data_IF_074740923660
#
_entry.id   IF_074740923660
#
_cell.length_a   1.000
_cell.length_b   1.000
_cell.length_c   1.000
_cell.angle_alpha   90.00
_cell.angle_beta   90.00
_cell.angle_gamma   90.00
#
_symmetry.space_group_name_H-M   'P 1'
#
loop_
_entity.id
_entity.type
_entity.pdbx_description
1 polymer ?
#
# COMPACT_ATOMS: atom_id res chain seq x y z
N UNK A 1 -24.45 21.16 -4.34
CA UNK A 1 -23.97 22.58 -5.24
C UNK A 1 -22.62 23.72 -4.46
N UNK A 2 -21.45 23.67 -5.23
CA UNK A 2 -20.63 24.66 -4.52
C UNK A 2 -20.78 25.98 -4.37
N UNK A 3 -20.46 26.64 -3.50
CA UNK A 3 -20.45 27.95 -3.61
C UNK A 3 -19.94 29.09 -4.22
N UNK A 4 -20.26 30.30 -4.86
CA UNK A 4 -19.96 30.81 -5.68
C UNK A 4 -18.16 31.45 -5.67
N UNK A 5 -17.71 31.50 -6.98
CA UNK A 5 -15.94 32.13 -6.92
C UNK A 5 -16.04 33.43 -5.63
N UNK A 6 -16.99 34.40 -5.26
CA UNK A 6 -16.35 35.69 -4.65
C UNK A 6 -17.23 34.72 -2.94
N UNK A 7 -18.07 33.94 -2.93
CA UNK A 7 -18.10 33.34 -1.69
C UNK A 7 -17.24 32.47 -1.08
N UNK A 8 -15.97 31.93 -2.21
CA UNK A 8 -15.57 30.68 -2.10
C UNK A 8 -13.96 31.59 -1.48
N UNK A 9 -13.64 32.75 -2.04
CA UNK A 9 -12.87 34.13 -1.77
C UNK A 9 -12.92 34.28 -0.33
N UNK A 10 -14.12 34.73 0.14
CA UNK A 10 -14.72 35.18 1.81
C UNK A 10 -14.48 33.80 2.56
N UNK A 11 -15.23 32.90 1.93
CA UNK A 11 -14.66 31.49 3.09
C UNK A 11 -13.02 31.16 3.22
N UNK A 12 -12.42 31.38 1.90
CA UNK A 12 -11.39 31.46 2.31
C UNK A 12 -10.20 31.85 2.52
N UNK A 13 -10.32 33.33 2.59
CA UNK A 13 -9.40 34.14 2.83
C UNK A 13 -8.43 34.48 1.58
N UNK A 14 -8.78 34.11 0.31
CA UNK A 14 -7.71 33.85 -0.61
C UNK A 14 -8.19 34.68 -1.85
N UNK A 15 -7.09 35.17 -2.49
CA UNK A 15 -7.52 35.81 -3.91
C UNK A 15 -8.69 35.02 -5.10
N UNK A 16 -9.17 35.91 -6.10
CA UNK A 16 -9.87 35.35 -6.97
C UNK A 16 -9.23 34.27 -8.16
N UNK A 17 -7.59 34.34 -8.03
CA UNK A 17 -7.23 33.16 -8.76
C UNK A 17 -6.83 32.13 -8.79
N UNK A 18 -6.55 32.01 -7.03
CA UNK A 18 -6.10 31.31 -6.43
C UNK A 18 -7.65 30.01 -6.33
N UNK A 19 -8.81 30.49 -6.23
CA UNK A 19 -10.08 29.65 -6.41
C UNK A 19 -10.15 29.60 -8.15
N UNK A 20 -10.31 30.27 -8.76
CA UNK A 20 -10.17 29.33 -9.93
C UNK A 20 -9.28 28.71 -10.59
N UNK A 21 -8.44 28.54 -10.22
CA UNK A 21 -7.00 27.10 -10.32
C UNK A 21 -7.41 26.20 -9.84
N UNK A 22 -7.72 26.21 -8.31
CA UNK A 22 -8.52 25.01 -7.70
C UNK A 22 -9.52 24.72 -8.25
N UNK A 23 -10.64 25.81 -8.28
CA UNK A 23 -11.79 25.43 -8.93
C UNK A 23 -11.86 24.29 -10.67
N UNK A 24 -10.52 24.79 -11.07
CA UNK A 24 -10.10 24.00 -12.76
C UNK A 24 -9.75 23.39 -12.55
N UNK A 25 -8.46 22.45 -11.40
CA UNK A 25 -7.97 21.23 -10.59
C UNK A 25 -8.45 20.40 -10.53
N UNK A 26 -9.78 20.95 -10.04
CA UNK A 26 -11.45 20.15 -9.53
C UNK A 26 -11.59 19.52 -10.41
N UNK A 27 -12.05 20.04 -11.14
CA UNK A 27 -13.03 20.17 -12.75
C UNK A 27 -12.44 19.39 -13.48
N UNK A 28 -11.08 19.46 -13.69
CA UNK A 28 -9.70 18.67 -14.52
C UNK A 28 -10.17 17.00 -14.15
N UNK A 29 -9.66 16.99 -12.59
CA UNK A 29 -9.88 16.21 -11.79
C UNK A 29 -11.09 15.35 -11.60
N UNK A 30 -12.18 15.95 -12.31
CA UNK A 30 -13.72 15.28 -12.22
C UNK A 30 -14.70 15.19 -10.96
N UNK A 31 -13.75 15.78 -10.01
CA UNK A 31 -14.59 16.58 -8.63
C UNK A 31 -15.50 17.09 -8.33
N UNK A 32 -15.60 18.13 -9.98
CA UNK A 32 -16.87 18.73 -10.02
C UNK A 32 -17.12 18.46 -11.11
N UNK A 33 -18.98 19.39 -11.46
CA UNK A 33 -19.06 19.20 -12.98
C UNK A 33 -19.84 20.88 -12.78
N UNK A 34 -19.73 21.70 -13.89
CA UNK A 34 -19.96 22.47 -14.41
C UNK A 34 -21.85 22.29 -15.16
N UNK A 35 -22.90 22.54 -14.43
CA UNK A 35 -24.07 23.06 -15.17
C UNK A 35 -24.32 24.05 -15.93
N UNK A 36 -24.41 24.53 -17.23
CA UNK A 36 -24.58 25.54 -17.38
C UNK A 36 -25.82 26.24 -16.97
N UNK A 37 -25.94 27.58 -16.59
CA UNK A 37 -26.88 28.36 -15.58
C UNK A 37 -27.36 27.69 -15.02
N UNK A 38 -26.80 26.87 -13.87
CA UNK A 38 -27.49 26.26 -12.59
C UNK A 38 -25.88 26.26 -11.76
N UNK A 39 -24.58 26.45 -12.00
CA UNK A 39 -23.59 26.46 -11.29
C UNK A 39 -22.12 25.16 -11.57
N UNK A 40 -21.36 25.46 -10.31
CA UNK A 40 -20.93 24.23 -10.43
C UNK A 40 -21.14 22.86 -9.16
N UNK A 41 -21.03 22.12 -9.27
CA UNK A 41 -21.18 20.91 -8.09
C UNK A 41 -20.22 19.83 -8.34
N UNK A 42 -20.35 19.62 -6.83
CA UNK A 42 -19.48 18.22 -6.56
C UNK A 42 -20.30 17.31 -7.02
N UNK A 43 -19.10 16.17 -7.74
CA UNK A 43 -19.68 14.35 -7.57
C UNK A 43 -19.63 14.25 -6.95
N UNK A 44 -20.82 13.12 -7.07
CA UNK A 44 -21.40 12.32 -5.77
C UNK A 44 -20.47 10.99 -6.31
N UNK A 45 -20.10 10.88 -7.48
CA UNK A 45 -19.44 9.76 -8.00
C UNK A 45 -17.77 10.09 -8.17
N UNK A 46 -16.97 9.21 -7.66
CA UNK A 46 -15.54 9.25 -8.14
C UNK A 46 -15.31 9.32 -9.35
N UNK A 47 -14.08 10.22 -9.61
CA UNK A 47 -13.49 10.88 -11.35
C UNK A 47 -13.61 9.59 -11.79
N UNK A 48 -14.07 9.18 -12.84
CA UNK A 48 -13.36 8.54 -13.62
C UNK A 48 -12.11 7.80 -13.97
N UNK A 49 -11.35 9.18 -13.90
CA UNK A 49 -10.14 9.36 -14.45
C UNK A 49 -9.46 10.16 -13.20
N UNK A 50 -9.63 9.55 -12.02
CA UNK A 50 -8.89 9.76 -10.64
C UNK A 50 -7.48 8.90 -10.95
N UNK A 51 -6.37 9.69 -10.65
CA UNK A 51 -5.00 8.49 -10.64
C UNK A 51 -5.43 7.57 -9.35
N UNK A 52 -4.46 6.25 -9.84
CA UNK A 52 -4.72 5.10 -8.81
C UNK A 52 -3.95 5.43 -7.75
N UNK A 53 -2.84 6.51 -7.39
CA UNK A 53 -1.97 6.79 -5.86
C UNK A 53 -2.89 7.60 -5.33
N UNK A 54 -4.03 8.34 -6.00
CA UNK A 54 -5.27 8.89 -4.99
C UNK A 54 -6.54 8.06 -4.62
N UNK A 55 -6.87 6.84 -4.92
CA UNK A 55 -7.49 5.63 -4.73
C UNK A 55 -6.35 5.22 -3.65
N UNK A 56 -5.86 5.02 -3.91
CA UNK A 56 -5.13 3.99 -2.92
C UNK A 56 -5.06 4.88 -1.69
N UNK A 57 -5.15 6.03 -1.42
CA UNK A 57 -4.69 6.61 -0.35
C UNK A 57 -6.18 7.44 0.57
N UNK A 58 -7.45 6.68 0.13
CA UNK A 58 -8.60 6.72 0.25
C UNK A 58 -9.18 5.40 0.80
N UNK A 59 -8.59 3.88 -0.14
CA UNK A 59 -8.78 2.85 -0.08
C UNK A 59 -9.00 2.38 1.39
N UNK A 60 -10.41 1.63 1.83
CA UNK A 60 -10.54 0.80 3.00
C UNK A 60 -9.12 -0.15 3.22
N UNK A 61 -8.04 0.12 4.34
CA UNK A 61 -7.40 -0.86 4.59
C UNK A 61 -7.64 -2.56 4.14
N UNK A 62 -8.92 -2.39 4.57
CA UNK A 62 -8.92 -4.10 4.31
C UNK A 62 -9.32 -4.59 2.77
N UNK A 63 -9.38 -3.57 1.93
CA UNK A 63 -9.40 -3.60 0.60
C UNK A 63 -7.76 -3.60 0.07
N UNK A 64 -7.06 -2.98 0.48
CA UNK A 64 -5.67 -2.72 0.28
C UNK A 64 -4.99 -4.16 0.93
N UNK A 65 -5.57 -4.84 2.14
CA UNK A 65 -4.86 -6.17 2.48
C UNK A 65 -5.60 -7.36 1.95
N UNK A 66 -6.73 -7.50 1.34
CA UNK A 66 -7.60 -8.27 0.25
C UNK A 66 -6.49 -8.46 -1.17
N UNK A 67 -5.80 -7.35 -2.00
CA UNK A 67 -5.16 -6.82 -2.53
C UNK A 67 -4.08 -7.69 -2.52
N UNK A 68 -3.27 -7.34 -1.47
CA UNK A 68 -2.01 -7.76 -0.88
C UNK A 68 -1.84 -9.40 -0.79
N UNK A 69 -2.86 -9.76 -0.18
CA UNK A 69 -3.22 -11.63 -0.17
C UNK A 69 -3.04 -11.91 -1.45
N UNK A 70 -3.65 -11.27 -2.67
CA UNK A 70 -3.88 -12.13 -3.62
C UNK A 70 -2.74 -12.08 -4.65
N UNK A 71 -1.80 -10.90 -4.29
CA UNK A 71 -0.49 -10.36 -4.92
C UNK A 71 0.83 -11.54 -4.38
N UNK A 72 0.58 -11.73 -3.02
CA UNK A 72 1.88 -12.42 -2.25
C UNK A 72 2.27 -13.93 -2.59
N UNK A 73 1.17 -14.62 -2.80
CA UNK A 73 1.48 -15.98 -3.04
C UNK A 73 2.14 -16.23 -4.97
N UNK A 74 1.81 -15.14 -5.83
CA UNK A 74 2.02 -14.90 -6.87
C UNK A 74 3.34 -14.20 -7.07
N UNK A 75 3.40 -13.58 -6.16
CA UNK A 75 4.82 -12.56 -5.79
C UNK A 75 5.48 -13.74 -5.60
N UNK A 76 5.89 -14.60 -4.34
CA UNK A 76 6.64 -15.43 -3.70
C UNK A 76 7.20 -16.45 -4.73
N UNK A 77 6.27 -17.04 -5.34
CA UNK A 77 6.18 -17.94 -6.69
C UNK A 77 7.79 -17.10 -7.58
N UNK A 78 7.03 -15.78 -8.11
CA UNK A 78 7.91 -15.44 -9.03
C UNK A 78 9.20 -15.20 -8.70
N UNK A 79 9.00 -14.90 -7.51
CA UNK A 79 10.58 -14.25 -6.89
C UNK A 79 11.45 -15.61 -6.50
N UNK A 80 11.15 -16.57 -6.23
CA UNK A 80 11.70 -18.01 -5.94
C UNK A 80 12.19 -18.21 -7.55
N UNK A 81 11.17 -18.67 -8.22
CA UNK A 81 11.97 -18.48 -10.17
C UNK A 81 12.80 -17.51 -10.32
N UNK A 82 12.59 -16.33 -9.55
CA UNK A 82 13.97 -15.18 -10.87
C UNK A 82 14.90 -14.36 -10.38
N UNK A 83 14.47 -14.47 -8.67
CA UNK A 83 15.61 -13.80 -8.01
C UNK A 83 16.55 -14.13 -8.45
N UNK A 84 18.04 -13.24 -8.14
CA UNK A 84 19.54 -12.50 -8.01
C UNK A 84 20.03 -12.73 -6.66
N UNK A 85 21.65 -12.75 -6.86
CA UNK A 85 21.83 -12.86 -5.24
C UNK A 85 21.82 -11.63 -4.99
N UNK A 86 21.81 -10.31 -5.88
CA UNK A 86 21.52 -9.00 -5.12
C UNK A 86 20.01 -9.16 -4.20
N UNK A 87 19.05 -9.35 -5.33
CA UNK A 87 17.69 -9.64 -4.08
C UNK A 87 17.61 -10.11 -3.01
N UNK A 88 18.46 -11.18 -2.80
CA UNK A 88 18.59 -12.01 -1.74
C UNK A 88 19.35 -11.60 -0.52
N UNK A 89 20.43 -10.27 -0.61
CA UNK A 89 20.62 -9.41 0.09
C UNK A 89 19.93 -8.73 0.37
N UNK A 90 19.56 -8.16 -0.42
CA UNK A 90 18.30 -7.05 0.20
C UNK A 90 17.22 -7.70 0.97
N UNK A 91 16.43 -8.97 0.56
CA UNK A 91 15.68 -9.34 1.55
C UNK A 91 16.42 -10.01 2.65
N UNK A 92 17.74 -10.59 3.06
CA UNK A 92 17.84 -11.15 3.78
C UNK A 92 18.24 -9.64 5.07
N UNK A 93 18.48 -8.83 4.67
CA UNK A 93 18.75 -7.48 5.38
C UNK A 93 17.51 -7.31 6.05
N UNK A 94 16.33 -7.05 5.11
CA UNK A 94 15.14 -6.54 5.96
C UNK A 94 14.30 -7.44 6.71
N UNK A 95 14.87 -8.54 6.55
CA UNK A 95 14.15 -10.10 7.53
C UNK A 95 14.50 -9.62 9.03
N UNK A 96 16.11 -9.22 8.54
CA UNK A 96 16.50 -9.27 9.82
C UNK A 96 17.07 -8.00 10.73
N UNK A 97 16.23 -6.81 10.08
CA UNK A 97 16.16 -5.60 10.72
C UNK A 97 14.69 -5.71 11.38
N UNK A 98 13.60 -6.61 10.48
CA UNK A 98 12.32 -6.80 11.22
C UNK A 98 12.55 -7.46 12.74
N UNK A 99 13.39 -8.18 12.25
CA UNK A 99 13.79 -9.54 13.75
C UNK A 99 14.29 -8.86 14.79
N UNK A 100 14.80 -7.96 14.59
CA UNK A 100 15.91 -7.21 15.68
C UNK A 100 14.88 -6.44 16.33
N UNK A 101 14.05 -5.53 15.27
CA UNK A 101 13.49 -4.27 15.86
C UNK A 101 11.74 -4.90 16.49
N UNK A 102 11.49 -6.14 16.15
CA UNK A 102 10.86 -6.68 16.91
C UNK A 102 11.15 -7.26 18.13
N UNK A 103 12.07 -7.41 17.99
CA UNK A 103 12.47 -8.36 19.23
C UNK A 103 12.70 -7.02 20.17
N UNK A 104 13.30 -5.84 19.67
CA UNK A 104 13.57 -5.06 20.62
C UNK A 104 12.02 -3.87 21.15
N UNK A 105 10.94 -4.19 20.98
CA UNK A 105 9.68 -3.51 20.85
C UNK A 105 9.60 -2.51 19.57
N UNK A 106 10.51 -2.27 19.30
CA UNK A 106 10.73 -1.11 18.19
C UNK A 106 9.79 -1.04 17.22
N UNK A 107 8.42 -0.68 17.46
CA UNK A 107 7.00 -0.79 16.63
C UNK A 107 7.48 -0.61 15.23
N UNK A 108 7.44 0.89 15.12
CA UNK A 108 7.31 1.76 13.63
C UNK A 108 8.65 1.33 13.10
N UNK A 109 9.78 0.92 13.62
CA UNK A 109 11.29 0.09 12.67
C UNK A 109 10.62 -1.15 12.72
N UNK A 110 9.61 -1.89 12.85
CA UNK A 110 9.94 -3.15 12.65
C UNK A 110 8.29 -3.35 11.68
N UNK A 111 7.49 -2.26 11.53
CA UNK A 111 6.24 -2.06 10.46
C UNK A 111 7.12 -1.53 9.00
N UNK A 112 8.24 -0.88 9.47
CA UNK A 112 9.06 -0.38 8.33
C UNK A 112 9.82 -1.59 7.55
N UNK A 113 10.43 -2.35 8.20
CA UNK A 113 11.40 -3.52 7.97
C UNK A 113 10.42 -4.28 7.31
N UNK A 114 9.52 -4.56 7.61
CA UNK A 114 8.03 -5.74 7.50
C UNK A 114 7.97 -5.56 6.02
N UNK A 115 7.49 -3.99 5.92
CA UNK A 115 6.89 -3.77 4.65
C UNK A 115 7.94 -3.46 3.39
N UNK A 116 9.35 -2.98 4.06
CA UNK A 116 10.51 -3.09 2.88
C UNK A 116 10.71 -4.67 2.49
N UNK A 117 11.05 -5.65 3.76
CA UNK A 117 10.67 -7.09 2.93
C UNK A 117 10.17 -7.46 2.01
N UNK A 118 8.71 -7.08 2.14
CA UNK A 118 7.67 -7.65 1.67
C UNK A 118 8.00 -6.88 -0.15
N UNK A 119 8.22 -5.82 0.27
CA UNK A 119 8.87 -4.93 -1.28
C UNK A 119 9.79 -5.27 -2.01
N UNK A 120 10.84 -5.62 -1.10
CA UNK A 120 11.98 -6.53 -1.68
C UNK A 120 11.41 -7.75 -2.18
N UNK A 121 11.08 -8.29 -1.48
CA UNK A 121 10.47 -10.06 -2.45
C UNK A 121 10.01 -9.46 -3.71
N UNK A 122 8.71 -8.42 -3.94
CA UNK A 122 8.19 -7.93 -4.80
C UNK A 122 8.82 -7.58 -6.18
N UNK A 123 9.96 -7.18 -5.77
CA UNK A 123 10.95 -6.77 -6.95
C UNK A 123 11.70 -8.20 -7.09
N UNK A 124 12.08 -9.02 -6.58
CA UNK A 124 12.83 -10.32 -7.05
C UNK A 124 12.03 -10.94 -8.33
N UNK A 125 10.57 -10.20 -8.33
CA UNK A 125 10.16 -11.16 -9.51
C UNK A 125 10.44 -10.85 -10.60
N UNK A 126 11.57 -9.26 -10.70
CA UNK A 126 11.70 -8.79 -12.31
C UNK A 126 10.70 -8.33 -12.62
N UNK A 127 9.60 -8.48 -12.37
CA UNK A 127 8.73 -7.68 -13.06
C UNK A 127 8.06 -6.50 -12.67
N UNK A 128 8.19 -4.89 -13.35
CA UNK A 128 8.62 -4.15 -12.62
C UNK A 128 7.06 -3.39 -12.68
N UNK A 129 5.43 -4.13 -13.03
CA UNK A 129 4.76 -3.13 -12.96
C UNK A 129 3.91 -3.89 -11.95
N UNK A 130 4.18 -5.57 -11.80
CA UNK A 130 3.95 -6.41 -10.74
C UNK A 130 4.09 -5.56 -9.10
N UNK A 131 5.59 -4.91 -9.31
CA UNK A 131 6.61 -4.10 -8.37
C UNK A 131 5.97 -3.07 -8.09
N UNK A 132 5.27 -2.16 -8.69
CA UNK A 132 5.29 -0.40 -9.00
C UNK A 132 3.66 -0.81 -8.29
N UNK A 133 3.07 -1.54 -8.51
CA UNK A 133 1.54 -2.30 -8.26
C UNK A 133 1.37 -2.67 -6.39
N UNK A 134 2.26 -3.72 -6.15
CA UNK A 134 2.43 -3.63 -4.86
C UNK A 134 3.05 -2.86 -4.15
N UNK A 135 4.38 -2.41 -4.45
CA UNK A 135 4.74 -1.11 -3.93
C UNK A 135 3.79 0.05 -3.52
N UNK A 136 2.88 0.69 -4.11
CA UNK A 136 2.39 1.38 -4.08
C UNK A 136 0.73 1.12 -3.00
N UNK A 137 0.35 -0.19 -3.24
CA UNK A 137 -0.17 -0.61 -2.03
C UNK A 137 0.33 -0.66 -0.62
N UNK A 138 1.34 -1.28 -0.80
CA UNK A 138 2.16 -1.56 0.81
C UNK A 138 2.52 -0.21 1.66
N UNK A 139 2.94 0.59 1.02
CA UNK A 139 3.21 2.04 1.28
C UNK A 139 1.98 2.72 1.84
N UNK A 140 0.48 2.67 1.74
CA UNK A 140 -0.85 3.28 1.92
C UNK A 140 -1.24 2.13 3.19
N UNK A 141 -0.38 0.92 3.09
CA UNK A 141 -0.93 0.39 4.63
C UNK A 141 -0.07 0.37 5.31
N UNK A 142 1.12 0.86 5.44
CA UNK A 142 2.23 1.07 6.55
C UNK A 142 1.30 2.18 7.63
N UNK A 143 0.35 3.39 7.04
CA UNK A 143 -0.49 4.37 7.95
C UNK A 143 -1.46 3.46 8.64
N UNK A 144 -2.46 2.38 8.32
CA UNK A 144 -3.47 1.35 8.95
C UNK A 144 -2.49 0.71 9.97
N UNK A 145 -1.30 0.21 10.34
CA UNK A 145 -0.45 -0.58 11.27
C UNK A 145 -0.39 -0.14 12.15
N UNK A 146 0.17 1.25 11.84
CA UNK A 146 0.01 2.13 13.65
C UNK A 146 -1.37 2.19 14.11
N UNK A 147 -2.35 1.83 13.29
CA UNK A 147 -3.71 1.73 14.21
C UNK A 147 -4.63 -0.01 14.43
N UNK A 148 -3.35 -0.55 14.05
CA UNK A 148 -4.28 -2.20 14.06
C UNK A 148 -2.94 -2.78 15.05
N UNK A 149 -1.80 -2.60 15.24
CA UNK A 149 -0.76 -3.06 15.97
C UNK A 149 -0.67 -1.93 17.43
N UNK A 150 -0.17 -2.31 18.46
CA UNK A 150 0.00 -1.86 19.85
C UNK A 150 1.35 -2.07 20.04
N UNK A 151 1.77 -3.28 19.91
CA UNK A 151 2.97 -3.82 19.97
C UNK A 151 3.71 -4.56 18.85
N UNK A 152 4.84 -5.27 19.03
CA UNK A 152 5.63 -6.28 18.31
C UNK A 152 5.42 -7.56 18.05
N UNK A 153 4.19 -7.92 19.13
CA UNK A 153 4.28 -9.48 19.32
C UNK A 153 3.75 -10.29 18.11
N UNK A 154 2.53 -9.55 16.82
CA UNK A 154 2.59 -10.04 15.91
C UNK A 154 3.54 -10.47 15.38
N UNK A 155 4.78 -9.37 14.96
CA UNK A 155 5.87 -9.38 14.25
C UNK A 155 6.27 -10.48 14.79
N UNK A 156 6.62 -11.30 15.91
CA UNK A 156 7.70 -12.26 16.41
C UNK A 156 6.96 -13.27 16.08
N UNK A 157 5.70 -13.63 16.23
CA UNK A 157 4.62 -14.70 15.95
C UNK A 157 4.55 -15.01 14.57
N UNK A 158 4.82 -14.06 13.75
CA UNK A 158 4.93 -14.38 12.52
C UNK A 158 6.64 -14.63 11.88
N UNK A 159 7.14 -14.12 12.81
CA UNK A 159 8.55 -14.09 12.03
C UNK A 159 9.25 -15.48 11.32
N UNK A 160 8.74 -16.95 12.36
CA UNK A 160 9.32 -17.91 11.34
C UNK A 160 8.53 -18.12 10.16
N UNK A 161 7.13 -17.79 9.77
CA UNK A 161 7.00 -17.76 8.65
C UNK A 161 7.52 -17.13 7.83
N UNK A 162 7.93 -15.88 7.70
CA UNK A 162 8.86 -15.11 6.88
C UNK A 162 10.01 -15.71 6.43
N UNK A 163 10.95 -16.02 7.71
CA UNK A 163 12.21 -16.86 7.59
C UNK A 163 11.83 -17.86 6.55
N UNK A 164 11.18 -18.51 7.08
CA UNK A 164 10.38 -20.04 5.68
C UNK A 164 10.33 -19.46 4.47
N UNK A 165 9.91 -18.27 4.15
CA UNK A 165 9.43 -17.66 2.75
C UNK A 165 10.71 -17.42 2.25
N UNK A 166 11.70 -16.67 2.79
CA UNK A 166 13.36 -15.83 2.46
C UNK A 166 13.63 -17.52 2.37
N UNK A 167 13.86 -18.65 2.97
CA UNK A 167 14.32 -20.13 2.85
C UNK A 167 13.99 -20.69 1.51
N UNK A 168 12.57 -20.75 1.31
CA UNK A 168 12.22 -21.26 0.06
C UNK A 168 12.46 -20.32 -1.25
N UNK A 169 12.64 -19.11 -1.26
CA UNK A 169 12.96 -18.60 -2.00
C UNK A 169 15.02 -18.60 -2.11
N UNK A 170 15.15 -18.91 -1.49
CA UNK A 170 16.96 -19.07 -1.47
C UNK A 170 17.09 -20.12 -2.25
N UNK A 171 16.38 -21.62 -1.82
CA UNK A 171 16.31 -22.80 -2.47
C UNK A 171 15.52 -22.64 -3.66
N UNK A 172 14.87 -21.91 -4.37
CA UNK A 172 14.42 -21.49 -5.59
C UNK A 172 12.53 -22.61 -5.74
N UNK A 173 12.76 -22.99 -4.14
CA UNK A 173 11.20 -23.92 -4.13
C UNK A 173 10.03 -23.17 -4.59
N UNK A 174 9.44 -23.02 -6.02
CA UNK A 174 8.44 -22.36 -6.46
C UNK A 174 7.59 -22.26 -5.76
N UNK A 175 6.79 -23.87 -5.45
CA UNK A 175 5.58 -24.59 -4.61
C UNK A 175 5.52 -24.19 -3.18
N UNK A 176 6.62 -24.35 -2.84
CA UNK A 176 6.31 -23.95 -0.80
C UNK A 176 6.49 -22.31 -1.01
N UNK A 177 7.55 -21.57 -1.31
CA UNK A 177 7.51 -19.99 -1.94
C UNK A 177 5.35 -19.78 -1.64
N UNK A 178 5.19 -20.25 -2.67
CA UNK A 178 3.72 -19.62 -3.01
C UNK A 178 2.63 -20.39 -1.81
N UNK A 179 2.98 -21.13 -1.53
CA UNK A 179 1.93 -21.43 -0.27
C UNK A 179 2.42 -21.43 1.03
N UNK A 180 3.56 -20.93 1.38
CA UNK A 180 3.86 -20.23 2.63
C UNK A 180 3.24 -19.03 2.73
N UNK A 181 3.27 -18.43 1.13
CA UNK A 181 2.93 -17.21 1.55
C UNK A 181 1.54 -16.72 1.48
N UNK A 182 0.95 -17.37 1.23
CA UNK A 182 -0.53 -17.92 1.15
C UNK A 182 -0.96 -17.91 2.73
N UNK A 183 -0.50 -17.89 3.43
CA UNK A 183 -0.44 -18.39 5.11
C UNK A 183 -0.43 -17.09 5.84
N UNK A 184 0.20 -15.84 5.76
CA UNK A 184 0.57 -14.75 6.25
C UNK A 184 -0.53 -14.21 6.52
N UNK A 185 -1.96 -14.51 6.19
CA UNK A 185 -3.58 -13.78 5.92
C UNK A 185 -4.42 -14.69 6.51
N UNK A 186 -3.81 -15.78 7.15
CA UNK A 186 -4.73 -17.54 7.10
C UNK A 186 -6.04 -16.77 8.41
N UNK A 187 -5.34 -16.09 9.24
CA UNK A 187 -6.48 -15.85 10.45
C UNK A 187 -6.51 -14.26 10.80
N UNK A 188 -6.16 -13.69 10.33
CA UNK A 188 -6.48 -11.64 10.66
C UNK A 188 -7.56 -11.18 10.45
N UNK A 189 -8.26 -11.47 8.84
CA UNK A 189 -9.22 -11.02 8.02
C UNK A 189 -10.56 -10.94 8.87
N UNK A 190 -10.36 -12.18 9.60
CA UNK A 190 -11.88 -13.14 9.92
C UNK A 190 -12.28 -12.59 11.75
N UNK A 191 -11.15 -11.69 12.23
CA UNK A 191 -11.55 -11.49 13.49
C UNK A 191 -11.21 -10.13 14.21
N UNK A 192 -12.39 -9.47 13.51
CA UNK A 192 -12.55 -8.37 13.84
C UNK A 192 -13.74 -7.50 12.87
#
# INVERSE_FOLDING_TARGET
>A
KLPTEPELMKIFGVGRSTIREAVKMLLNRGYLSVQQGRGTFVESQMPANEPFEQRLKRADIRELYEVRKILEAAIAEKAALRRTEKDLKDIQKYIMERKASAKAGMLEECIEADIHFHIAVAKATHNEILFELYKSASIHLQKGYNHIYDDTTHFLESQPLHEKLVKYIIDRNVVKASGIAAQFWGDAADNK
#
